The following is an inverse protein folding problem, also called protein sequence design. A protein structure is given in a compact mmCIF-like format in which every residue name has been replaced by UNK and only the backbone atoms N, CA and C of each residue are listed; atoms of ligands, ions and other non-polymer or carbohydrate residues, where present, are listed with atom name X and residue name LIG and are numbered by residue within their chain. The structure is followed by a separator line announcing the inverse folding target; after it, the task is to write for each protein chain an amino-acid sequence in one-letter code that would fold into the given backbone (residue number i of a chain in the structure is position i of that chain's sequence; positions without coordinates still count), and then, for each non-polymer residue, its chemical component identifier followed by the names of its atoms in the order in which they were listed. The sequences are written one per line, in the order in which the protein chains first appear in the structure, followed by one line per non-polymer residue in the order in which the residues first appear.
data_IF_705587444823
#
_entry.id   IF_705587444823
#
_cell.length_a   1.000
_cell.length_b   1.000
_cell.length_c   1.000
_cell.angle_alpha   90.00
_cell.angle_beta   90.00
_cell.angle_gamma   90.00
#
_symmetry.space_group_name_H-M   'P 1'
#
loop_
_entity.id
_entity.type
_entity.pdbx_description
1 polymer ?
2 non-polymer ?
3 non-polymer ?
4 non-polymer ?
5 non-polymer ?
6 water ?
#
# COMPACT_ATOMS: atom_id res chain seq x y z
N UNK A 10 -0.47 -12.02 15.18
CA UNK A 10 -0.72 -10.58 15.33
C UNK A 10 0.08 -9.70 14.37
N UNK A 11 -0.62 -8.76 13.77
CA UNK A 11 -0.03 -7.67 12.99
C UNK A 11 0.66 -6.74 14.00
N UNK A 12 1.95 -6.36 13.81
CA UNK A 12 2.62 -5.54 14.82
C UNK A 12 2.03 -4.13 14.97
N UNK A 13 2.14 -3.61 16.19
CA UNK A 13 1.77 -2.21 16.46
C UNK A 13 2.87 -1.32 15.82
N UNK A 14 2.58 -0.06 15.60
CA UNK A 14 3.59 0.82 15.02
C UNK A 14 4.74 1.06 15.99
N UNK A 15 5.96 1.30 15.49
CA UNK A 15 7.15 1.57 16.33
C UNK A 15 7.31 3.02 16.73
N UNK A 16 6.55 3.90 16.12
CA UNK A 16 6.70 5.34 16.35
C UNK A 16 5.99 5.85 17.59
N UNK A 17 6.16 7.16 17.90
CA UNK A 17 5.56 7.72 19.13
C UNK A 17 4.06 8.04 19.09
N UNK A 18 3.44 8.06 17.91
CA UNK A 18 2.03 8.46 17.80
C UNK A 18 1.14 7.23 17.89
N UNK A 19 0.00 7.34 18.59
CA UNK A 19 -1.10 6.37 18.48
C UNK A 19 -1.68 6.43 17.06
N UNK A 20 -2.33 5.35 16.63
CA UNK A 20 -2.81 5.23 15.26
C UNK A 20 -4.34 5.02 15.20
N UNK A 21 -5.01 5.80 14.34
CA UNK A 21 -6.42 5.65 14.04
C UNK A 21 -6.61 5.08 12.67
N UNK A 22 -7.79 4.55 12.38
CA UNK A 22 -8.10 4.01 11.05
C UNK A 22 -9.55 4.30 10.72
N UNK A 23 -9.83 4.66 9.45
CA UNK A 23 -11.21 4.77 8.98
C UNK A 23 -11.24 4.41 7.47
N UNK A 24 -12.42 4.32 6.88
CA UNK A 24 -12.56 4.09 5.44
C UNK A 24 -13.24 5.28 4.82
N UNK A 25 -12.87 5.61 3.59
CA UNK A 25 -13.51 6.72 2.85
C UNK A 25 -13.82 6.26 1.43
N UNK A 26 -15.08 6.43 1.02
CA UNK A 26 -15.45 6.22 -0.37
C UNK A 26 -16.14 7.45 -0.94
N UNK A 27 -15.53 8.09 -1.96
CA UNK A 27 -16.11 9.27 -2.60
C UNK A 27 -15.64 9.44 -4.06
N UNK A 28 -16.56 9.57 -5.05
CA UNK A 28 -18.01 9.36 -4.91
C UNK A 28 -18.31 7.87 -4.65
N UNK A 29 -19.59 7.49 -4.63
CA UNK A 29 -20.10 6.14 -4.37
C UNK A 29 -19.96 5.16 -5.57
N UNK A 30 -19.52 5.66 -6.76
CA UNK A 30 -19.57 4.86 -8.00
C UNK A 30 -18.29 4.01 -8.17
N UNK A 31 -18.29 3.10 -9.18
CA UNK A 31 -17.10 2.32 -9.54
C UNK A 31 -15.92 3.21 -10.07
N UNK A 32 -16.18 4.49 -10.41
CA UNK A 32 -15.14 5.47 -10.80
C UNK A 32 -14.70 6.42 -9.66
N UNK A 33 -15.36 6.32 -8.51
CA UNK A 33 -15.00 7.11 -7.33
C UNK A 33 -13.75 6.59 -6.66
N UNK A 34 -13.32 7.28 -5.57
CA UNK A 34 -12.17 6.82 -4.80
C UNK A 34 -12.68 5.97 -3.64
N UNK A 35 -11.98 4.85 -3.39
CA UNK A 35 -12.17 4.03 -2.19
C UNK A 35 -10.77 3.86 -1.53
N UNK A 36 -10.64 4.33 -0.28
CA UNK A 36 -9.37 4.15 0.44
C UNK A 36 -9.60 3.81 1.92
N UNK A 37 -8.62 3.11 2.52
CA UNK A 37 -8.50 2.93 3.95
C UNK A 37 -7.46 3.93 4.45
N UNK A 38 -7.87 4.80 5.38
CA UNK A 38 -6.97 5.85 5.94
C UNK A 38 -6.37 5.40 7.30
N UNK A 39 -5.04 5.53 7.46
CA UNK A 39 -4.34 5.32 8.73
C UNK A 39 -3.75 6.68 9.08
N UNK A 40 -3.87 7.07 10.37
CA UNK A 40 -3.52 8.45 10.71
C UNK A 40 -3.11 8.59 12.18
N UNK A 41 -2.28 9.59 12.53
CA UNK A 41 -1.94 9.79 13.95
C UNK A 41 -3.21 10.15 14.72
N UNK A 42 -3.49 9.44 15.82
CA UNK A 42 -4.77 9.63 16.48
C UNK A 42 -4.63 10.30 17.85
N UNK A 43 -5.66 11.08 18.22
CA UNK A 43 -5.74 11.78 19.51
C UNK A 43 -5.83 10.75 20.65
N UNK A 44 -6.58 9.66 20.42
CA UNK A 44 -7.00 8.72 21.47
C UNK A 44 -6.54 7.29 21.19
N UNK A 45 -6.45 6.51 22.25
CA UNK A 45 -5.91 5.17 22.16
C UNK A 45 -6.83 4.12 22.83
N UNK A 46 -8.12 4.46 23.03
CA UNK A 46 -9.05 3.57 23.72
C UNK A 46 -10.23 3.17 22.84
N UNK A 47 -10.05 3.20 21.53
CA UNK A 47 -11.10 2.75 20.64
C UNK A 47 -10.94 1.27 20.39
N UNK A 48 -12.00 0.64 19.86
CA UNK A 48 -11.95 -0.73 19.32
C UNK A 48 -10.89 -0.82 18.24
N UNK A 49 -10.15 -1.94 18.21
CA UNK A 49 -9.24 -2.26 17.11
C UNK A 49 -10.01 -2.42 15.78
N UNK A 50 -9.30 -2.26 14.67
CA UNK A 50 -9.88 -2.27 13.32
C UNK A 50 -10.00 -3.71 12.79
N UNK A 51 -11.19 -4.10 12.33
CA UNK A 51 -11.43 -5.40 11.71
C UNK A 51 -10.60 -5.50 10.41
N UNK A 52 -9.76 -6.54 10.29
CA UNK A 52 -8.74 -6.69 9.24
C UNK A 52 -9.35 -6.90 7.85
N UNK A 53 -10.25 -7.89 7.72
CA UNK A 53 -10.91 -8.13 6.44
C UNK A 53 -12.43 -7.98 6.76
N UNK A 54 -13.04 -6.84 6.38
CA UNK A 54 -14.35 -6.46 6.95
C UNK A 54 -15.62 -7.06 6.34
N UNK A 55 -15.53 -7.83 5.25
CA UNK A 55 -16.73 -8.33 4.55
C UNK A 55 -16.47 -9.73 4.05
N UNK A 56 -17.50 -10.61 4.13
CA UNK A 56 -17.42 -11.99 3.63
C UNK A 56 -16.97 -12.09 2.16
N UNK A 57 -17.36 -11.12 1.32
CA UNK A 57 -17.07 -11.19 -0.12
C UNK A 57 -15.56 -11.07 -0.41
N UNK A 58 -14.78 -10.45 0.48
CA UNK A 58 -13.31 -10.41 0.31
C UNK A 58 -12.73 -11.85 0.41
N UNK A 59 -13.27 -12.68 1.31
CA UNK A 59 -12.91 -14.11 1.43
C UNK A 59 -13.29 -14.92 0.19
N UNK A 60 -14.49 -14.67 -0.38
CA UNK A 60 -14.89 -15.23 -1.69
C UNK A 60 -13.90 -14.86 -2.79
N UNK A 61 -13.57 -13.56 -2.89
CA UNK A 61 -12.54 -13.06 -3.78
C UNK A 61 -11.19 -13.74 -3.58
N UNK A 62 -10.72 -13.82 -2.33
CA UNK A 62 -9.45 -14.53 -2.02
C UNK A 62 -9.46 -15.97 -2.52
N UNK A 63 -10.56 -16.68 -2.29
CA UNK A 63 -10.72 -18.08 -2.72
C UNK A 63 -10.61 -18.20 -4.26
N UNK A 64 -11.29 -17.31 -5.01
CA UNK A 64 -11.21 -17.23 -6.47
C UNK A 64 -9.76 -16.99 -6.92
N UNK A 65 -9.05 -16.07 -6.25
CA UNK A 65 -7.67 -15.72 -6.61
C UNK A 65 -6.73 -16.92 -6.38
N UNK A 66 -7.01 -17.71 -5.33
CA UNK A 66 -6.21 -18.89 -5.01
C UNK A 66 -6.56 -20.11 -5.89
N UNK A 67 -7.60 -19.99 -6.72
CA UNK A 67 -7.99 -21.05 -7.66
C UNK A 67 -8.70 -22.20 -6.95
N UNK A 68 -9.39 -21.90 -5.84
CA UNK A 68 -10.15 -22.91 -5.08
C UNK A 68 -11.67 -22.66 -5.23
N UNK A 69 -12.50 -23.63 -4.77
CA UNK A 69 -13.97 -23.48 -4.71
C UNK A 69 -14.25 -22.34 -3.73
N UNK A 70 -15.25 -21.47 -4.05
CA UNK A 70 -15.60 -20.32 -3.22
C UNK A 70 -16.04 -20.69 -1.78
N UNK A 71 -16.28 -22.00 -1.50
CA UNK A 71 -16.57 -22.55 -0.17
C UNK A 71 -15.32 -22.64 0.72
N UNK A 72 -14.12 -22.73 0.10
CA UNK A 72 -12.86 -22.42 0.76
C UNK A 72 -12.90 -20.96 1.31
N UNK A 73 -13.60 -20.07 0.61
CA UNK A 73 -13.85 -18.70 1.08
C UNK A 73 -14.50 -18.67 2.45
N UNK A 74 -15.56 -19.48 2.65
CA UNK A 74 -16.23 -19.67 3.94
C UNK A 74 -15.28 -20.20 5.04
N UNK A 75 -14.35 -21.10 4.67
CA UNK A 75 -13.30 -21.59 5.58
C UNK A 75 -12.31 -20.46 5.95
N UNK A 76 -11.83 -19.69 4.96
CA UNK A 76 -10.94 -18.53 5.23
C UNK A 76 -11.63 -17.53 6.17
N UNK A 77 -12.94 -17.31 5.96
CA UNK A 77 -13.78 -16.43 6.78
C UNK A 77 -13.88 -16.95 8.22
N UNK A 78 -14.14 -18.26 8.42
CA UNK A 78 -14.09 -18.89 9.74
C UNK A 78 -12.75 -18.65 10.46
N UNK A 79 -11.61 -18.81 9.76
CA UNK A 79 -10.28 -18.67 10.35
C UNK A 79 -9.86 -17.21 10.62
N UNK A 80 -10.24 -16.28 9.73
CA UNK A 80 -9.70 -14.93 9.71
C UNK A 80 -10.74 -13.80 9.85
N UNK A 81 -12.03 -14.12 9.84
CA UNK A 81 -13.14 -13.16 9.83
C UNK A 81 -13.27 -12.25 11.04
N UNK A 82 -12.67 -12.64 12.18
CA UNK A 82 -12.75 -11.86 13.41
C UNK A 82 -11.38 -11.22 13.76
N UNK A 83 -10.34 -11.53 12.97
CA UNK A 83 -9.00 -10.94 13.16
C UNK A 83 -9.07 -9.38 13.05
N UNK A 84 -8.39 -8.70 13.97
CA UNK A 84 -8.29 -7.24 13.97
C UNK A 84 -6.85 -6.83 13.68
N UNK A 85 -6.63 -5.54 13.44
CA UNK A 85 -5.31 -4.96 13.26
C UNK A 85 -5.21 -3.82 14.30
N UNK A 86 -4.03 -3.56 14.94
CA UNK A 86 -4.00 -2.58 16.06
C UNK A 86 -4.02 -1.09 15.63
N UNK A 87 -5.15 -0.66 15.07
CA UNK A 87 -5.41 0.75 14.82
C UNK A 87 -6.78 1.07 15.43
N UNK A 88 -6.88 2.23 16.06
CA UNK A 88 -8.10 2.70 16.74
C UNK A 88 -9.15 3.07 15.73
N UNK A 89 -10.23 2.28 15.62
CA UNK A 89 -11.25 2.47 14.57
C UNK A 89 -11.98 3.80 14.82
N UNK A 90 -11.97 4.70 13.79
CA UNK A 90 -12.66 6.00 13.82
C UNK A 90 -12.21 6.91 14.97
N UNK A 91 -10.99 6.72 15.49
CA UNK A 91 -10.44 7.60 16.52
C UNK A 91 -10.37 9.04 15.95
N UNK A 92 -10.53 10.10 16.76
CA UNK A 92 -10.24 11.45 16.23
C UNK A 92 -8.77 11.59 15.82
N UNK A 93 -8.54 12.35 14.75
CA UNK A 93 -7.21 12.76 14.29
C UNK A 93 -6.46 13.55 15.37
N UNK A 94 -5.18 13.26 15.58
CA UNK A 94 -4.37 14.06 16.51
C UNK A 94 -4.26 15.52 15.99
N UNK A 95 -4.74 16.55 16.74
CA UNK A 95 -4.72 17.92 16.19
C UNK A 95 -3.35 18.60 16.31
N UNK A 96 -3.22 19.77 15.66
CA UNK A 96 -2.16 20.73 15.92
C UNK A 96 -0.86 20.50 15.14
N UNK A 97 -0.93 19.75 14.05
CA UNK A 97 0.24 19.42 13.24
C UNK A 97 -0.18 19.02 11.85
N UNK A 98 0.59 19.48 10.84
CA UNK A 98 0.40 19.08 9.45
C UNK A 98 1.26 17.85 9.17
N UNK A 99 0.64 16.83 8.58
CA UNK A 99 1.25 15.52 8.37
C UNK A 99 1.61 15.30 6.89
N UNK A 100 2.80 14.72 6.59
CA UNK A 100 3.05 14.24 5.22
C UNK A 100 2.09 13.11 4.83
N UNK A 101 1.86 12.94 3.52
CA UNK A 101 0.88 12.01 2.99
C UNK A 101 1.53 10.96 2.13
N UNK A 102 1.19 9.69 2.39
CA UNK A 102 1.55 8.54 1.56
C UNK A 102 0.29 8.00 0.92
N UNK A 103 0.31 7.83 -0.40
CA UNK A 103 -0.73 7.04 -1.08
C UNK A 103 -0.13 5.65 -1.30
N UNK A 104 -0.85 4.59 -0.91
CA UNK A 104 -0.35 3.21 -0.93
C UNK A 104 -1.17 2.33 -1.92
N UNK A 105 -0.44 1.59 -2.80
CA UNK A 105 -1.06 0.72 -3.83
C UNK A 105 -0.82 -0.77 -3.58
N UNK A 106 -1.93 -1.55 -3.51
CA UNK A 106 -1.86 -2.99 -3.17
C UNK A 106 -1.48 -3.86 -4.38
N UNK A 107 -1.07 -5.10 -4.10
CA UNK A 107 -0.71 -6.05 -5.15
C UNK A 107 -1.92 -6.74 -5.77
N UNK A 108 -1.63 -7.61 -6.75
CA UNK A 108 -2.61 -8.44 -7.44
C UNK A 108 -3.24 -9.43 -6.43
N UNK A 109 -4.58 -9.54 -6.45
CA UNK A 109 -5.29 -10.42 -5.52
C UNK A 109 -5.44 -9.83 -4.13
N UNK A 110 -4.86 -8.63 -3.88
CA UNK A 110 -5.00 -7.98 -2.57
C UNK A 110 -6.16 -6.99 -2.58
N UNK A 111 -6.24 -6.08 -1.60
CA UNK A 111 -7.25 -5.03 -1.49
C UNK A 111 -6.75 -4.07 -0.42
N UNK A 112 -7.53 -3.02 -0.07
CA UNK A 112 -6.98 -1.87 0.70
C UNK A 112 -6.50 -2.22 2.13
N UNK A 113 -7.03 -3.30 2.76
CA UNK A 113 -6.86 -3.51 4.21
C UNK A 113 -5.61 -4.38 4.53
N UNK A 114 -4.95 -4.95 3.47
CA UNK A 114 -3.97 -6.03 3.66
C UNK A 114 -2.52 -5.58 3.84
N UNK A 115 -2.31 -4.29 4.01
CA UNK A 115 -0.95 -3.76 4.25
C UNK A 115 -1.00 -2.80 5.45
N UNK A 116 -1.80 -3.18 6.45
CA UNK A 116 -1.89 -2.42 7.70
C UNK A 116 -0.57 -2.45 8.51
N UNK A 117 0.27 -3.51 8.40
CA UNK A 117 1.55 -3.48 9.19
C UNK A 117 2.37 -2.22 8.73
N UNK A 118 2.46 -1.99 7.42
CA UNK A 118 3.06 -0.78 6.81
C UNK A 118 2.29 0.52 7.14
N UNK A 119 0.98 0.58 6.87
CA UNK A 119 0.17 1.79 7.08
C UNK A 119 0.17 2.25 8.53
N UNK A 120 -0.02 1.31 9.49
CA UNK A 120 0.06 1.59 10.96
C UNK A 120 1.45 2.11 11.34
N UNK A 121 2.52 1.49 10.82
CA UNK A 121 3.87 1.94 11.22
C UNK A 121 4.13 3.34 10.72
N UNK A 122 3.76 3.63 9.49
CA UNK A 122 3.96 4.98 8.92
C UNK A 122 3.15 5.99 9.75
N UNK A 123 1.89 5.65 10.10
CA UNK A 123 1.04 6.58 10.86
C UNK A 123 1.61 6.84 12.25
N UNK A 124 2.15 5.80 12.90
CA UNK A 124 2.77 5.93 14.23
C UNK A 124 4.00 6.86 14.22
N UNK A 125 4.59 7.13 13.03
CA UNK A 125 5.70 8.09 12.89
C UNK A 125 5.26 9.50 12.40
N UNK A 126 3.94 9.74 12.31
CA UNK A 126 3.37 11.04 11.94
C UNK A 126 3.00 11.22 10.48
N UNK A 127 2.69 10.11 9.76
CA UNK A 127 2.15 10.14 8.38
C UNK A 127 0.65 9.94 8.38
N UNK A 128 -0.05 10.58 7.43
CA UNK A 128 -1.37 10.09 7.04
C UNK A 128 -1.14 9.16 5.84
N UNK A 129 -1.80 7.98 5.86
CA UNK A 129 -1.61 6.95 4.84
C UNK A 129 -2.94 6.67 4.18
N UNK A 130 -3.03 6.83 2.84
CA UNK A 130 -4.23 6.53 2.09
C UNK A 130 -3.98 5.27 1.24
N UNK A 131 -4.47 4.12 1.74
CA UNK A 131 -4.35 2.82 1.09
C UNK A 131 -5.55 2.67 0.16
N UNK A 132 -5.30 2.86 -1.14
CA UNK A 132 -6.37 2.84 -2.14
C UNK A 132 -6.87 1.41 -2.39
N UNK A 133 -8.16 1.27 -2.72
CA UNK A 133 -8.65 0.00 -3.22
C UNK A 133 -8.89 0.19 -4.73
N UNK A 134 -8.21 -0.62 -5.55
CA UNK A 134 -8.26 -0.47 -7.00
C UNK A 134 -9.51 -1.12 -7.56
N UNK A 135 -10.12 -0.46 -8.60
CA UNK A 135 -11.32 -0.95 -9.28
C UNK A 135 -10.97 -1.45 -10.67
N UNK A 136 -9.69 -1.83 -10.88
CA UNK A 136 -9.22 -2.31 -12.20
C UNK A 136 -9.40 -3.84 -12.39
N UNK A 137 -10.06 -4.50 -11.42
CA UNK A 137 -10.25 -5.97 -11.35
C UNK A 137 -8.94 -6.71 -11.05
N UNK A 138 -7.94 -5.98 -10.46
CA UNK A 138 -6.72 -6.56 -9.88
C UNK A 138 -6.93 -6.90 -8.41
N UNK A 139 -7.92 -6.26 -7.74
CA UNK A 139 -8.25 -6.66 -6.36
C UNK A 139 -8.96 -8.03 -6.38
N UNK A 140 -8.76 -8.86 -5.31
CA UNK A 140 -9.51 -10.10 -5.14
C UNK A 140 -11.00 -9.78 -5.16
N UNK A 141 -11.40 -8.73 -4.44
CA UNK A 141 -12.78 -8.22 -4.47
C UNK A 141 -12.70 -6.73 -4.15
N UNK A 142 -13.70 -5.98 -4.60
CA UNK A 142 -13.95 -4.61 -4.18
C UNK A 142 -15.44 -4.30 -4.32
N UNK A 143 -15.91 -3.21 -3.74
CA UNK A 143 -17.31 -2.86 -3.95
C UNK A 143 -17.50 -1.40 -4.18
N UNK A 144 -18.69 -1.05 -4.65
CA UNK A 144 -19.10 0.32 -4.97
C UNK A 144 -20.67 0.28 -4.99
N UNK A 145 -21.33 1.41 -5.31
CA UNK A 145 -22.80 1.47 -5.37
C UNK A 145 -23.25 1.93 -6.76
N UNK A 146 -24.27 1.29 -7.31
CA UNK A 146 -24.71 1.56 -8.68
C UNK A 146 -25.24 2.99 -8.87
N UNK A 147 -25.80 3.55 -7.79
CA UNK A 147 -26.33 4.91 -7.82
C UNK A 147 -26.59 5.44 -6.42
N UNK A 148 -27.16 6.65 -6.33
CA UNK A 148 -27.38 7.36 -5.07
C UNK A 148 -28.30 6.57 -4.13
N UNK A 149 -29.41 6.05 -4.66
CA UNK A 149 -30.35 5.21 -3.90
C UNK A 149 -29.66 4.00 -3.26
N UNK A 150 -28.85 3.26 -4.06
CA UNK A 150 -28.15 2.05 -3.58
C UNK A 150 -27.14 2.40 -2.46
N UNK A 151 -26.45 3.53 -2.57
CA UNK A 151 -25.49 3.99 -1.56
C UNK A 151 -26.20 4.28 -0.23
N UNK A 152 -27.33 5.03 -0.27
CA UNK A 152 -28.23 5.33 0.85
C UNK A 152 -28.63 4.10 1.67
N UNK A 153 -29.12 3.04 1.01
CA UNK A 153 -29.55 1.80 1.70
C UNK A 153 -28.42 0.81 1.94
N UNK A 154 -27.20 1.11 1.48
CA UNK A 154 -26.05 0.22 1.64
C UNK A 154 -26.16 -1.05 0.80
N UNK A 155 -26.75 -0.93 -0.41
CA UNK A 155 -26.83 -2.06 -1.32
C UNK A 155 -25.53 -2.11 -2.21
N UNK A 156 -24.59 -2.95 -1.78
CA UNK A 156 -23.25 -3.03 -2.39
C UNK A 156 -23.27 -3.85 -3.69
N UNK A 157 -22.55 -3.38 -4.73
CA UNK A 157 -22.26 -4.17 -5.94
C UNK A 157 -20.79 -4.59 -5.85
N UNK A 158 -20.54 -5.88 -5.94
CA UNK A 158 -19.21 -6.42 -5.78
C UNK A 158 -18.54 -6.63 -7.13
N UNK A 159 -17.24 -6.38 -7.19
CA UNK A 159 -16.45 -6.56 -8.40
C UNK A 159 -15.30 -7.49 -8.04
N UNK A 160 -15.19 -8.62 -8.78
CA UNK A 160 -14.23 -9.67 -8.44
C UNK A 160 -13.03 -9.66 -9.38
N UNK A 161 -11.88 -10.21 -8.92
CA UNK A 161 -10.66 -10.39 -9.72
C UNK A 161 -10.95 -10.95 -11.13
N UNK A 162 -10.33 -10.36 -12.16
CA UNK A 162 -10.39 -10.87 -13.54
C UNK A 162 -9.18 -11.77 -13.79
N UNK A 163 -9.47 -12.98 -14.29
CA UNK A 163 -8.44 -13.90 -14.79
C UNK A 163 -8.22 -13.65 -16.28
N UNK A 164 -6.95 -13.65 -16.68
CA UNK A 164 -6.57 -13.33 -18.05
C UNK A 164 -6.16 -14.59 -18.79
N UNK A 165 -6.47 -14.64 -20.09
CA UNK A 165 -5.83 -15.54 -21.06
C UNK A 165 -4.42 -14.99 -21.33
N UNK A 166 -3.44 -15.87 -21.67
CA UNK A 166 -2.05 -15.47 -21.97
C UNK A 166 -1.96 -14.39 -23.04
N UNK A 167 -2.86 -14.43 -24.02
CA UNK A 167 -3.01 -13.48 -25.12
C UNK A 167 -3.41 -12.06 -24.63
N UNK A 168 -4.06 -11.96 -23.46
CA UNK A 168 -4.54 -10.71 -22.87
C UNK A 168 -3.52 -10.05 -21.93
N UNK A 169 -2.45 -10.78 -21.57
CA UNK A 169 -1.51 -10.36 -20.50
C UNK A 169 -0.92 -9.00 -20.71
N UNK A 170 -0.19 -8.79 -21.83
CA UNK A 170 0.56 -7.54 -22.04
C UNK A 170 -0.37 -6.35 -21.98
N UNK A 171 -1.44 -6.41 -22.80
CA UNK A 171 -2.37 -5.30 -22.98
C UNK A 171 -3.19 -4.98 -21.72
N UNK A 172 -3.80 -5.98 -21.09
CA UNK A 172 -4.68 -5.75 -19.94
C UNK A 172 -3.90 -5.33 -18.72
N UNK A 173 -2.72 -5.95 -18.46
CA UNK A 173 -1.91 -5.50 -17.31
C UNK A 173 -1.50 -4.05 -17.46
N UNK A 174 -1.19 -3.62 -18.69
CA UNK A 174 -0.83 -2.22 -18.94
C UNK A 174 -2.05 -1.31 -18.76
N UNK A 175 -3.24 -1.70 -19.23
CA UNK A 175 -4.47 -0.90 -19.02
C UNK A 175 -4.75 -0.75 -17.52
N UNK A 176 -4.52 -1.83 -16.76
CA UNK A 176 -4.73 -1.85 -15.32
C UNK A 176 -3.76 -0.93 -14.58
N UNK A 177 -2.44 -0.97 -14.91
CA UNK A 177 -1.47 -0.14 -14.17
C UNK A 177 -1.76 1.39 -14.44
N UNK A 178 -2.28 1.69 -15.63
CA UNK A 178 -2.66 3.08 -15.94
C UNK A 178 -3.90 3.53 -15.16
N UNK A 179 -4.93 2.64 -15.08
CA UNK A 179 -6.07 2.94 -14.19
C UNK A 179 -5.64 3.11 -12.72
N UNK A 180 -4.76 2.24 -12.24
CA UNK A 180 -4.19 2.28 -10.91
C UNK A 180 -3.50 3.63 -10.62
N UNK A 181 -2.68 4.12 -11.56
CA UNK A 181 -2.04 5.45 -11.44
C UNK A 181 -3.09 6.55 -11.36
N UNK A 182 -4.10 6.48 -12.24
CA UNK A 182 -5.20 7.48 -12.23
C UNK A 182 -5.93 7.44 -10.88
N UNK A 183 -6.17 6.23 -10.35
CA UNK A 183 -6.76 6.06 -9.02
C UNK A 183 -5.90 6.64 -7.92
N UNK A 184 -4.56 6.50 -8.01
CA UNK A 184 -3.67 7.14 -7.03
C UNK A 184 -3.72 8.63 -7.09
N UNK A 185 -3.78 9.21 -8.31
CA UNK A 185 -3.86 10.66 -8.49
C UNK A 185 -5.20 11.22 -7.96
N UNK A 186 -6.27 10.48 -8.21
CA UNK A 186 -7.64 10.84 -7.81
C UNK A 186 -7.76 10.83 -6.28
N UNK A 187 -7.17 9.79 -5.62
CA UNK A 187 -7.13 9.72 -4.16
C UNK A 187 -6.37 10.90 -3.61
N UNK A 188 -5.18 11.25 -4.21
CA UNK A 188 -4.45 12.46 -3.82
C UNK A 188 -5.33 13.72 -3.88
N UNK A 189 -5.98 13.97 -5.05
CA UNK A 189 -6.84 15.15 -5.20
C UNK A 189 -8.01 15.16 -4.19
N UNK A 190 -8.59 13.98 -3.89
CA UNK A 190 -9.66 13.90 -2.89
C UNK A 190 -9.15 14.40 -1.52
N UNK A 191 -8.01 13.83 -1.02
CA UNK A 191 -7.42 14.22 0.26
C UNK A 191 -7.02 15.71 0.28
N UNK A 192 -6.42 16.21 -0.79
CA UNK A 192 -6.04 17.63 -0.88
C UNK A 192 -7.26 18.57 -0.85
N UNK A 193 -8.41 18.14 -1.45
CA UNK A 193 -9.64 18.95 -1.38
C UNK A 193 -10.26 18.87 0.00
N UNK A 194 -10.21 17.69 0.66
CA UNK A 194 -10.64 17.59 2.04
C UNK A 194 -9.76 18.49 2.96
N UNK A 195 -8.44 18.54 2.70
CA UNK A 195 -7.52 19.39 3.47
C UNK A 195 -7.88 20.88 3.36
N UNK A 196 -8.28 21.33 2.16
CA UNK A 196 -8.83 22.67 1.94
C UNK A 196 -10.05 22.92 2.86
N UNK A 197 -11.01 22.00 2.82
CA UNK A 197 -12.23 22.09 3.61
C UNK A 197 -13.49 21.87 2.79
N UNK A 198 -13.31 21.45 1.51
CA UNK A 198 -14.39 21.00 0.63
C UNK A 198 -15.29 19.98 1.37
N UNK A 199 -16.62 20.22 1.44
CA UNK A 199 -17.49 19.21 2.08
C UNK A 199 -17.53 17.99 1.19
N UNK A 200 -17.33 16.83 1.79
CA UNK A 200 -17.38 15.56 1.07
C UNK A 200 -18.33 14.67 1.91
N UNK A 201 -19.36 14.11 1.27
CA UNK A 201 -20.20 13.15 1.98
C UNK A 201 -19.66 11.74 1.73
N UNK A 202 -18.98 11.15 2.72
CA UNK A 202 -18.51 9.77 2.66
C UNK A 202 -19.68 8.88 2.27
N UNK A 203 -19.51 7.98 1.26
CA UNK A 203 -20.61 7.10 0.82
C UNK A 203 -20.84 5.97 1.84
N UNK A 204 -19.85 5.78 2.73
CA UNK A 204 -19.95 4.88 3.88
C UNK A 204 -20.42 5.71 5.05
N UNK A 205 -21.36 5.19 5.80
CA UNK A 205 -21.89 5.91 6.94
C UNK A 205 -21.07 5.53 8.16
N UNK A 206 -19.96 6.24 8.40
CA UNK A 206 -19.03 5.94 9.50
C UNK A 206 -18.90 7.12 10.44
N UNK A 207 -18.65 6.87 11.72
CA UNK A 207 -18.57 7.94 12.73
C UNK A 207 -17.18 8.60 12.78
N UNK A 208 -16.67 9.02 11.60
CA UNK A 208 -15.44 9.81 11.48
C UNK A 208 -15.75 11.02 10.63
N UNK A 209 -15.79 12.20 11.25
CA UNK A 209 -16.02 13.46 10.54
C UNK A 209 -14.79 13.87 9.73
N UNK A 210 -14.93 13.88 8.38
CA UNK A 210 -13.86 14.25 7.46
C UNK A 210 -13.40 15.72 7.60
N UNK A 211 -14.23 16.57 8.22
CA UNK A 211 -13.89 17.97 8.58
C UNK A 211 -12.60 18.10 9.42
N UNK A 212 -12.30 17.10 10.26
CA UNK A 212 -11.07 16.97 11.04
C UNK A 212 -9.81 17.07 10.20
N UNK A 213 -9.87 16.55 8.95
CA UNK A 213 -8.73 16.54 8.05
C UNK A 213 -8.43 17.91 7.41
N UNK A 214 -9.31 18.91 7.64
CA UNK A 214 -9.06 20.29 7.16
C UNK A 214 -7.78 20.80 7.83
N UNK A 215 -6.87 21.36 7.03
CA UNK A 215 -5.60 21.98 7.44
C UNK A 215 -4.63 21.01 8.12
N UNK A 216 -4.77 19.70 7.78
CA UNK A 216 -4.00 18.65 8.47
C UNK A 216 -2.89 18.02 7.61
N UNK A 217 -2.85 18.34 6.31
CA UNK A 217 -1.89 17.77 5.35
C UNK A 217 -0.75 18.74 5.10
N UNK A 218 0.50 18.24 5.18
CA UNK A 218 1.67 18.99 4.73
C UNK A 218 1.69 18.82 3.18
N UNK A 219 1.11 19.79 2.47
CA UNK A 219 0.68 19.69 1.07
C UNK A 219 1.82 19.42 0.06
N UNK A 220 3.04 19.82 0.38
CA UNK A 220 4.24 19.56 -0.43
C UNK A 220 4.84 18.16 -0.15
N UNK A 221 4.49 17.51 0.97
CA UNK A 221 5.20 16.31 1.42
C UNK A 221 4.40 15.06 1.08
N UNK A 222 4.40 14.74 -0.22
CA UNK A 222 3.58 13.63 -0.72
C UNK A 222 4.42 12.53 -1.37
N UNK A 223 4.17 11.28 -1.00
CA UNK A 223 4.84 10.14 -1.61
C UNK A 223 3.86 9.07 -1.99
N UNK A 224 4.32 8.19 -2.90
CA UNK A 224 3.52 7.06 -3.33
C UNK A 224 4.35 5.80 -3.02
N UNK A 225 3.73 4.80 -2.39
CA UNK A 225 4.35 3.52 -2.02
C UNK A 225 3.43 2.37 -2.47
N UNK A 226 4.00 1.24 -2.85
CA UNK A 226 3.17 0.09 -3.22
C UNK A 226 3.95 -1.18 -3.37
N UNK A 227 3.23 -2.32 -3.27
CA UNK A 227 3.84 -3.66 -3.31
C UNK A 227 3.45 -4.41 -4.59
N UNK A 228 4.45 -5.01 -5.27
CA UNK A 228 4.23 -5.94 -6.39
C UNK A 228 3.57 -5.17 -7.57
N UNK A 229 2.31 -5.49 -7.93
CA UNK A 229 1.55 -4.65 -8.90
C UNK A 229 1.54 -3.15 -8.43
N UNK A 230 1.43 -2.99 -7.14
CA UNK A 230 1.51 -1.67 -6.50
C UNK A 230 2.84 -0.97 -6.67
N UNK A 231 3.93 -1.75 -6.81
CA UNK A 231 5.27 -1.21 -7.08
C UNK A 231 5.36 -0.67 -8.49
N UNK A 232 4.78 -1.40 -9.50
CA UNK A 232 4.66 -0.85 -10.88
C UNK A 232 3.77 0.43 -10.86
N UNK A 233 2.70 0.43 -10.01
CA UNK A 233 1.80 1.58 -9.86
C UNK A 233 2.54 2.79 -9.37
N UNK A 234 3.47 2.61 -8.38
CA UNK A 234 4.38 3.70 -7.92
C UNK A 234 5.02 4.41 -9.12
N UNK A 235 5.61 3.62 -10.02
CA UNK A 235 6.40 4.14 -11.14
C UNK A 235 5.53 4.80 -12.19
N UNK A 236 4.43 4.15 -12.57
CA UNK A 236 3.48 4.76 -13.52
C UNK A 236 2.97 6.10 -12.94
N UNK A 237 2.58 6.09 -11.65
CA UNK A 237 2.05 7.29 -10.94
C UNK A 237 3.08 8.45 -10.93
N UNK A 238 4.33 8.19 -10.49
CA UNK A 238 5.39 9.19 -10.60
C UNK A 238 5.55 9.80 -11.97
N UNK A 239 5.52 8.99 -13.05
CA UNK A 239 5.77 9.52 -14.42
C UNK A 239 4.61 10.43 -14.90
N UNK A 240 3.44 10.29 -14.28
CA UNK A 240 2.22 10.96 -14.72
C UNK A 240 1.76 12.10 -13.76
N UNK A 241 2.29 12.18 -12.53
CA UNK A 241 1.74 13.11 -11.52
C UNK A 241 2.90 13.64 -10.70
N UNK A 242 3.34 14.87 -11.01
CA UNK A 242 4.48 15.50 -10.37
C UNK A 242 4.19 15.96 -8.94
N UNK A 243 2.91 15.87 -8.50
CA UNK A 243 2.58 16.23 -7.11
C UNK A 243 3.20 15.21 -6.17
N UNK A 244 3.43 13.97 -6.67
CA UNK A 244 4.15 12.94 -5.91
C UNK A 244 5.65 13.25 -5.98
N UNK A 245 6.31 13.46 -4.83
CA UNK A 245 7.70 13.93 -4.76
C UNK A 245 8.74 12.83 -4.79
N UNK A 246 8.38 11.61 -4.34
CA UNK A 246 9.25 10.43 -4.41
C UNK A 246 8.36 9.19 -4.34
N UNK A 247 8.94 8.05 -4.65
CA UNK A 247 8.23 6.76 -4.57
C UNK A 247 9.09 5.64 -4.01
N UNK A 248 8.43 4.66 -3.37
CA UNK A 248 9.07 3.46 -2.83
C UNK A 248 8.34 2.28 -3.41
N UNK A 249 9.04 1.45 -4.21
CA UNK A 249 8.45 0.27 -4.83
C UNK A 249 8.88 -0.95 -4.00
N UNK A 250 7.92 -1.63 -3.40
CA UNK A 250 8.23 -2.77 -2.53
C UNK A 250 8.07 -4.02 -3.37
N UNK A 251 9.19 -4.69 -3.71
CA UNK A 251 9.21 -5.90 -4.55
C UNK A 251 8.34 -5.70 -5.80
N UNK A 252 8.63 -4.64 -6.56
CA UNK A 252 7.82 -4.28 -7.74
C UNK A 252 7.74 -5.44 -8.75
N UNK A 253 6.54 -5.64 -9.29
CA UNK A 253 6.37 -6.52 -10.47
C UNK A 253 6.30 -5.59 -11.68
N UNK A 254 7.36 -5.61 -12.52
CA UNK A 254 7.56 -4.56 -13.53
C UNK A 254 6.83 -4.80 -14.85
N UNK A 255 6.41 -6.05 -15.12
CA UNK A 255 5.68 -6.46 -16.34
C UNK A 255 4.59 -5.47 -16.84
N UNK A 256 3.67 -4.93 -15.98
CA UNK A 256 2.62 -4.02 -16.49
C UNK A 256 3.07 -2.72 -17.21
N UNK A 257 4.26 -2.21 -16.88
CA UNK A 257 4.73 -0.90 -17.36
C UNK A 257 4.94 -0.84 -18.86
N UNK A 258 4.54 0.25 -19.48
CA UNK A 258 4.81 0.46 -20.91
C UNK A 258 6.25 0.88 -21.13
N UNK A 259 6.78 0.64 -22.35
CA UNK A 259 8.17 0.99 -22.72
C UNK A 259 8.52 2.45 -22.49
N UNK A 260 7.50 3.32 -22.62
CA UNK A 260 7.62 4.77 -22.54
C UNK A 260 7.91 5.31 -21.13
N UNK A 261 7.54 4.58 -20.05
CA UNK A 261 7.59 5.11 -18.68
C UNK A 261 9.03 5.25 -18.17
N UNK A 262 9.94 4.34 -18.62
CA UNK A 262 11.25 4.15 -17.98
C UNK A 262 12.15 5.35 -17.93
N UNK A 263 12.19 6.15 -19.00
CA UNK A 263 12.95 7.39 -19.08
C UNK A 263 12.18 8.61 -18.51
N UNK A 264 11.00 8.41 -17.87
CA UNK A 264 10.10 9.55 -17.59
C UNK A 264 9.82 9.65 -16.08
N UNK A 265 10.79 9.30 -15.23
CA UNK A 265 10.54 9.32 -13.79
C UNK A 265 11.56 10.30 -13.17
N UNK A 266 11.32 11.62 -13.14
CA UNK A 266 12.32 12.52 -12.52
C UNK A 266 12.44 12.42 -10.99
N UNK A 267 11.43 11.87 -10.29
CA UNK A 267 11.46 11.81 -8.82
C UNK A 267 12.40 10.70 -8.28
N UNK A 268 12.99 10.93 -7.06
CA UNK A 268 13.75 9.85 -6.39
C UNK A 268 12.89 8.59 -6.20
N UNK A 269 13.50 7.41 -6.40
CA UNK A 269 12.77 6.15 -6.39
C UNK A 269 13.63 5.11 -5.68
N UNK A 270 13.03 4.42 -4.70
CA UNK A 270 13.68 3.41 -3.88
C UNK A 270 13.01 2.05 -4.16
N UNK A 271 13.81 1.05 -4.52
CA UNK A 271 13.36 -0.32 -4.71
C UNK A 271 13.77 -1.10 -3.47
N UNK A 272 12.79 -1.69 -2.75
CA UNK A 272 13.06 -2.61 -1.63
C UNK A 272 12.58 -3.99 -2.06
N UNK A 273 13.51 -4.94 -2.26
CA UNK A 273 13.15 -6.25 -2.80
C UNK A 273 13.23 -7.38 -1.79
N UNK A 274 12.47 -8.44 -2.05
CA UNK A 274 12.68 -9.69 -1.31
C UNK A 274 13.81 -10.46 -2.00
N UNK A 275 14.50 -11.32 -1.26
CA UNK A 275 15.51 -12.19 -1.88
C UNK A 275 14.91 -13.21 -2.90
N UNK A 276 13.77 -13.84 -2.59
CA UNK A 276 13.36 -15.03 -3.35
C UNK A 276 12.37 -14.73 -4.50
N UNK A 277 11.73 -13.57 -4.50
CA UNK A 277 10.83 -13.24 -5.62
C UNK A 277 11.55 -12.90 -6.91
N UNK A 278 12.62 -12.09 -6.83
CA UNK A 278 13.17 -11.39 -8.02
C UNK A 278 13.81 -12.34 -9.05
N UNK A 279 13.86 -11.88 -10.32
CA UNK A 279 14.37 -12.65 -11.46
C UNK A 279 14.96 -11.67 -12.47
N UNK A 280 15.91 -12.10 -13.35
CA UNK A 280 16.54 -11.16 -14.28
C UNK A 280 15.61 -10.24 -15.10
N UNK A 281 14.52 -10.76 -15.75
CA UNK A 281 13.66 -9.91 -16.60
C UNK A 281 13.12 -8.70 -15.78
N UNK A 282 12.75 -8.96 -14.52
CA UNK A 282 12.25 -7.96 -13.59
C UNK A 282 13.36 -6.97 -13.17
N UNK A 283 14.55 -7.46 -12.82
CA UNK A 283 15.72 -6.62 -12.43
C UNK A 283 16.17 -5.71 -13.56
N UNK A 284 16.23 -6.26 -14.80
CA UNK A 284 16.57 -5.50 -16.02
C UNK A 284 15.60 -4.31 -16.17
N UNK A 285 14.30 -4.55 -15.99
CA UNK A 285 13.31 -3.45 -16.04
C UNK A 285 13.56 -2.39 -14.94
N UNK A 286 13.87 -2.81 -13.70
CA UNK A 286 14.22 -1.82 -12.63
C UNK A 286 15.44 -0.96 -13.07
N UNK A 287 16.49 -1.61 -13.59
CA UNK A 287 17.71 -0.93 -14.06
C UNK A 287 17.45 0.06 -15.20
N UNK A 288 16.41 -0.18 -16.03
CA UNK A 288 15.97 0.77 -17.05
C UNK A 288 15.45 2.11 -16.46
N UNK A 289 15.08 2.11 -15.16
CA UNK A 289 14.63 3.34 -14.47
C UNK A 289 15.80 4.23 -14.11
N UNK A 290 17.04 3.73 -14.19
CA UNK A 290 18.26 4.44 -13.74
C UNK A 290 18.80 5.36 -14.84
N UNK A 291 19.32 6.51 -14.43
CA UNK A 291 19.99 7.53 -15.25
C UNK A 291 20.88 8.35 -14.32
N UNK A 292 22.04 8.92 -14.78
CA UNK A 292 22.98 9.54 -13.82
C UNK A 292 22.39 10.73 -13.07
N UNK A 293 21.44 11.43 -13.71
CA UNK A 293 20.80 12.60 -13.15
C UNK A 293 19.66 12.23 -12.16
N UNK A 294 19.33 10.93 -12.04
CA UNK A 294 18.22 10.51 -11.19
C UNK A 294 18.66 9.80 -9.93
N UNK A 295 17.95 10.07 -8.83
CA UNK A 295 18.20 9.45 -7.55
C UNK A 295 17.50 8.06 -7.49
N UNK A 296 18.31 6.98 -7.42
CA UNK A 296 17.85 5.61 -7.32
C UNK A 296 18.59 4.87 -6.25
N UNK A 297 17.85 4.04 -5.49
CA UNK A 297 18.39 3.16 -4.45
C UNK A 297 17.72 1.82 -4.57
N UNK A 298 18.42 0.75 -4.18
CA UNK A 298 17.89 -0.61 -4.22
C UNK A 298 18.57 -1.40 -3.14
N UNK A 299 17.76 -2.14 -2.36
CA UNK A 299 18.22 -3.07 -1.33
C UNK A 299 17.39 -4.30 -1.44
N UNK A 300 17.93 -5.44 -0.96
CA UNK A 300 17.26 -6.71 -0.94
C UNK A 300 17.27 -7.21 0.52
N UNK A 301 16.11 -7.64 1.04
CA UNK A 301 16.04 -8.19 2.40
C UNK A 301 16.46 -9.70 2.33
N UNK A 302 17.54 -10.09 3.03
CA UNK A 302 18.03 -11.48 3.05
C UNK A 302 16.95 -12.42 3.64
N UNK A 303 16.79 -13.60 3.03
CA UNK A 303 15.88 -14.64 3.54
C UNK A 303 14.41 -14.33 3.39
N UNK A 304 14.04 -13.24 2.63
CA UNK A 304 12.64 -12.84 2.50
C UNK A 304 11.95 -13.35 1.23
N UNK A 305 10.62 -13.45 1.29
CA UNK A 305 9.77 -13.88 0.17
C UNK A 305 8.84 -12.70 -0.20
N UNK A 306 8.17 -12.81 -1.36
CA UNK A 306 7.29 -11.77 -1.91
C UNK A 306 6.23 -11.31 -0.89
N UNK A 307 5.64 -12.25 -0.14
CA UNK A 307 4.54 -11.90 0.79
C UNK A 307 5.01 -11.32 2.13
N UNK A 308 6.35 -11.17 2.34
CA UNK A 308 6.87 -10.51 3.58
C UNK A 308 6.40 -9.06 3.72
N UNK A 309 5.99 -8.43 2.59
CA UNK A 309 5.51 -7.03 2.65
C UNK A 309 4.03 -6.91 3.01
N UNK A 310 3.27 -8.01 2.96
CA UNK A 310 1.82 -7.95 3.17
C UNK A 310 1.45 -8.57 4.53
N UNK A 311 0.24 -8.27 5.04
CA UNK A 311 -0.14 -8.69 6.41
C UNK A 311 -0.32 -10.19 6.57
N UNK A 312 -0.50 -10.93 5.47
CA UNK A 312 -0.66 -12.39 5.58
C UNK A 312 0.62 -13.09 6.16
N UNK A 313 1.79 -12.40 6.14
CA UNK A 313 3.03 -12.83 6.80
C UNK A 313 2.87 -12.91 8.33
N UNK A 314 1.87 -12.22 8.89
CA UNK A 314 1.62 -12.24 10.34
C UNK A 314 0.41 -13.08 10.70
N UNK A 315 -0.33 -13.57 9.70
CA UNK A 315 -1.65 -14.20 9.91
C UNK A 315 -1.59 -15.68 10.35
N UNK A 316 -0.45 -16.37 10.14
CA UNK A 316 -0.31 -17.79 10.49
C UNK A 316 0.95 -18.02 11.34
N UNK A 317 1.10 -19.25 11.83
CA UNK A 317 2.33 -19.74 12.43
C UNK A 317 3.46 -19.94 11.44
N UNK A 318 4.68 -20.20 11.96
CA UNK A 318 5.91 -20.29 11.16
C UNK A 318 5.91 -21.43 10.15
N UNK A 319 5.47 -22.65 10.55
CA UNK A 319 5.53 -23.84 9.70
C UNK A 319 4.57 -23.70 8.52
N UNK A 320 3.28 -23.41 8.82
CA UNK A 320 2.26 -23.20 7.80
C UNK A 320 2.66 -21.99 6.95
N UNK A 321 3.20 -20.95 7.60
CA UNK A 321 3.65 -19.73 6.91
C UNK A 321 4.67 -20.00 5.84
N UNK A 322 5.76 -20.74 6.20
CA UNK A 322 6.84 -21.06 5.27
C UNK A 322 6.32 -21.90 4.10
N UNK A 323 5.42 -22.88 4.40
CA UNK A 323 4.78 -23.78 3.45
C UNK A 323 4.01 -23.04 2.36
N UNK A 324 3.16 -22.06 2.76
CA UNK A 324 2.32 -21.27 1.87
C UNK A 324 3.05 -20.06 1.24
N UNK A 325 4.38 -19.96 1.46
CA UNK A 325 5.23 -18.83 1.02
C UNK A 325 4.73 -17.50 1.59
N UNK A 326 4.16 -17.51 2.82
CA UNK A 326 3.76 -16.26 3.49
C UNK A 326 4.94 -15.75 4.32
N UNK A 327 5.85 -16.65 4.68
CA UNK A 327 7.02 -16.30 5.49
C UNK A 327 8.26 -16.79 4.78
N UNK A 328 9.39 -16.13 5.03
CA UNK A 328 10.68 -16.59 4.53
C UNK A 328 11.51 -17.16 5.64
N UNK A 329 12.82 -17.30 5.43
CA UNK A 329 13.76 -17.77 6.45
C UNK A 329 13.94 -16.72 7.57
N UNK A 330 13.85 -15.45 7.20
CA UNK A 330 13.92 -14.32 8.12
C UNK A 330 12.62 -14.22 8.93
N UNK A 331 12.71 -13.78 10.19
CA UNK A 331 11.56 -13.39 11.01
C UNK A 331 10.73 -12.24 10.35
N UNK A 332 9.40 -12.38 10.33
CA UNK A 332 8.49 -11.43 9.67
C UNK A 332 8.55 -10.03 10.27
N UNK A 333 8.67 -9.94 11.61
CA UNK A 333 8.77 -8.63 12.28
C UNK A 333 10.11 -8.01 11.93
N UNK A 334 11.21 -8.79 11.96
CA UNK A 334 12.55 -8.34 11.56
C UNK A 334 12.54 -7.73 10.12
N UNK A 335 11.98 -8.46 9.14
CA UNK A 335 11.91 -8.05 7.73
C UNK A 335 11.09 -6.76 7.56
N UNK A 336 9.84 -6.71 8.14
CA UNK A 336 9.00 -5.51 7.99
C UNK A 336 9.66 -4.28 8.67
N UNK A 337 10.37 -4.46 9.81
CA UNK A 337 11.05 -3.36 10.49
C UNK A 337 12.11 -2.74 9.58
N UNK A 338 12.88 -3.58 8.87
CA UNK A 338 13.91 -3.12 7.92
C UNK A 338 13.28 -2.37 6.76
N UNK A 339 12.20 -2.92 6.18
CA UNK A 339 11.52 -2.28 5.06
C UNK A 339 10.93 -0.91 5.53
N UNK A 340 10.26 -0.89 6.68
CA UNK A 340 9.61 0.34 7.24
C UNK A 340 10.62 1.38 7.68
N UNK A 341 11.75 0.98 8.31
CA UNK A 341 12.76 1.96 8.77
C UNK A 341 13.55 2.57 7.61
N UNK A 342 13.95 1.74 6.64
CA UNK A 342 14.64 2.22 5.44
C UNK A 342 13.70 3.14 4.66
N UNK A 343 12.39 2.81 4.60
CA UNK A 343 11.38 3.68 3.95
C UNK A 343 11.34 5.06 4.60
N UNK A 344 11.25 5.10 5.93
CA UNK A 344 11.26 6.35 6.72
C UNK A 344 12.47 7.20 6.49
N UNK A 345 13.67 6.60 6.46
CA UNK A 345 14.89 7.40 6.20
C UNK A 345 14.81 8.00 4.78
N UNK A 346 14.40 7.19 3.75
CA UNK A 346 14.27 7.67 2.37
C UNK A 346 13.24 8.82 2.26
N UNK A 347 12.10 8.69 2.96
CA UNK A 347 11.03 9.71 2.92
C UNK A 347 11.53 10.99 3.57
N UNK A 348 12.22 10.91 4.72
CA UNK A 348 12.80 12.10 5.37
C UNK A 348 13.75 12.85 4.41
N UNK A 349 14.60 12.11 3.69
CA UNK A 349 15.58 12.68 2.76
C UNK A 349 14.86 13.38 1.57
N UNK A 350 13.89 12.72 0.94
CA UNK A 350 13.37 13.27 -0.33
C UNK A 350 12.09 14.09 -0.16
N UNK A 351 11.46 14.04 1.04
CA UNK A 351 10.37 14.96 1.38
C UNK A 351 10.82 16.15 2.22
N UNK A 352 12.06 16.10 2.72
CA UNK A 352 12.62 17.17 3.54
C UNK A 352 11.96 17.23 4.91
N UNK A 353 11.82 16.08 5.58
CA UNK A 353 11.18 16.04 6.90
C UNK A 353 12.16 16.42 8.02
N UNK A 354 11.66 16.98 9.11
CA UNK A 354 12.50 17.38 10.24
C UNK A 354 12.24 16.44 11.43
N UNK A 355 12.39 15.17 11.18
CA UNK A 355 12.22 14.10 12.16
C UNK A 355 13.58 13.45 12.41
N UNK A 356 13.59 12.26 13.02
CA UNK A 356 14.86 11.61 13.36
C UNK A 356 15.06 10.35 12.51
N UNK A 357 14.43 10.31 11.31
CA UNK A 357 14.44 9.10 10.47
C UNK A 357 15.78 8.88 9.80
N UNK A 358 16.64 9.91 9.76
CA UNK A 358 18.02 9.78 9.28
C UNK A 358 18.88 8.84 10.16
N UNK A 359 18.38 8.42 11.35
CA UNK A 359 19.05 7.35 12.14
C UNK A 359 19.11 6.02 11.34
N UNK A 360 18.25 5.86 10.30
CA UNK A 360 18.24 4.64 9.47
C UNK A 360 18.82 4.83 8.06
N UNK A 361 19.61 5.92 7.83
CA UNK A 361 20.22 6.23 6.54
C UNK A 361 21.02 5.05 5.99
N UNK A 362 21.75 4.35 6.88
CA UNK A 362 22.58 3.21 6.50
C UNK A 362 21.76 2.04 5.92
N UNK A 363 20.49 1.90 6.27
CA UNK A 363 19.65 0.85 5.69
C UNK A 363 19.31 1.15 4.20
N UNK A 364 19.24 2.45 3.81
CA UNK A 364 19.07 2.84 2.39
C UNK A 364 20.23 2.26 1.54
N UNK A 365 21.44 2.16 2.14
CA UNK A 365 22.62 1.60 1.48
C UNK A 365 22.75 0.09 1.65
N UNK A 366 21.79 -0.55 2.31
CA UNK A 366 21.78 -2.00 2.54
C UNK A 366 22.84 -2.43 3.53
N UNK A 367 23.23 -1.50 4.45
CA UNK A 367 24.27 -1.73 5.44
C UNK A 367 23.68 -2.24 6.74
N UNK A 368 23.43 -3.54 6.77
CA UNK A 368 22.82 -4.30 7.88
C UNK A 368 23.06 -5.77 7.57
N UNK A 369 23.20 -6.62 8.60
CA UNK A 369 23.48 -8.05 8.37
C UNK A 369 22.35 -8.78 7.60
N UNK A 370 21.08 -8.36 7.76
CA UNK A 370 19.94 -8.90 7.01
C UNK A 370 19.61 -8.12 5.73
N UNK A 371 20.55 -7.27 5.26
CA UNK A 371 20.35 -6.54 3.98
C UNK A 371 21.42 -6.87 2.98
N UNK A 372 21.05 -6.94 1.69
CA UNK A 372 22.01 -7.04 0.57
C UNK A 372 21.97 -5.66 -0.11
N UNK A 373 23.12 -4.95 -0.27
CA UNK A 373 23.07 -3.72 -1.10
C UNK A 373 22.75 -4.11 -2.52
N UNK A 374 21.91 -3.33 -3.21
CA UNK A 374 21.50 -3.63 -4.56
C UNK A 374 20.69 -4.91 -4.63
N UNK A 375 21.14 -5.84 -5.48
CA UNK A 375 20.44 -7.11 -5.73
C UNK A 375 21.34 -8.30 -5.67
N UNK A 376 20.79 -9.46 -5.29
CA UNK A 376 21.49 -10.74 -5.40
C UNK A 376 21.38 -11.28 -6.85
N UNK A 377 20.51 -10.68 -7.69
CA UNK A 377 20.25 -11.23 -9.05
C UNK A 377 21.32 -10.76 -10.04
N UNK A 378 21.97 -11.70 -10.69
CA UNK A 378 22.88 -11.44 -11.80
C UNK A 378 22.12 -11.30 -13.13
N UNK A 379 22.36 -10.18 -13.86
CA UNK A 379 21.76 -9.92 -15.18
C UNK A 379 22.85 -9.80 -16.25
N UNK A 380 22.69 -10.51 -17.40
CA UNK A 380 23.64 -10.65 -18.51
C UNK A 380 25.04 -11.07 -18.05
#
# INVERSE_FOLDING_TARGET
MAAASFGQTKIPRGNGPYSVGCTDLMFDHTNKGTFLRLYYPSQDNDRLDTLWIPNKEYFWGLSKFLGTHWLMGNILRLLFGSMTTPANWNSPLRPGEKYPLVVFSHGLGAFRTLYSAIGIDLASHGFIVAAVEHRDRSASATYYFKDQSAAEIGDKSWLYLRTLKQEEETHIRNEQVRQRAKECSQALSLILDIDHGKPVKNALDLKFDMEQLKDSIDREKIAVIGHSFGGATVIQTLSEDQRFRCGIALDAWMFPLGDEVYSRIPQPLFFINSEYFQYPANIIKMKKCYSPDKERKMITIRGSVHQNFADFTFATGKIIGHMLKLKGDIDSNVAIDLSNKASLAFLQKHLGLHKDFDQWDCLIEGDDENLIPGTNINTTNQHHHHHH
#
